data_IF_610078887876
#
_entry.id   IF_610078887876
#
_cell.length_a   1.000
_cell.length_b   1.000
_cell.length_c   1.000
_cell.angle_alpha   90.00
_cell.angle_beta   90.00
_cell.angle_gamma   90.00
#
_symmetry.space_group_name_H-M   'P 1'
#
loop_
_entity.id
_entity.type
_entity.pdbx_description
1 polymer ?
#
# COMPACT_ATOMS: atom_id res chain seq x y z
N UNK A 1 1.48 -18.24 4.73
CA UNK A 1 2.26 -17.45 4.93
C UNK A 1 1.91 -15.74 4.45
N UNK A 2 2.21 -14.84 5.20
CA UNK A 2 1.96 -13.85 4.10
C UNK A 2 3.20 -12.94 3.64
N UNK A 3 3.68 -12.75 2.66
CA UNK A 3 4.21 -11.84 1.75
C UNK A 3 3.59 -10.20 1.67
N UNK A 4 4.73 -9.62 2.38
CA UNK A 4 4.44 -7.88 2.39
C UNK A 4 5.15 -7.05 1.52
N UNK A 5 4.71 -6.32 0.62
CA UNK A 5 5.15 -5.45 -0.15
C UNK A 5 4.99 -3.86 0.22
N UNK A 6 6.23 -3.57 0.94
CA UNK A 6 6.39 -2.12 1.73
C UNK A 6 6.95 -0.92 0.80
N UNK A 7 6.05 0.14 0.54
CA UNK A 7 6.65 1.63 -0.08
C UNK A 7 6.33 2.31 0.86
N UNK A 8 7.71 2.48 1.75
CA UNK A 8 7.39 3.85 2.92
C UNK A 8 8.66 4.76 3.30
N UNK A 9 8.68 5.51 2.57
CA UNK A 9 9.84 6.50 2.79
C UNK A 9 10.07 7.60 4.13
N UNK A 10 8.64 7.81 4.61
CA UNK A 10 7.97 8.49 6.10
C UNK A 10 8.44 7.56 7.29
N UNK A 11 7.72 6.08 7.08
CA UNK A 11 7.90 4.98 7.53
C UNK A 11 5.91 4.92 8.08
N UNK A 12 5.29 6.31 8.10
CA UNK A 12 4.07 5.69 8.42
C UNK A 12 3.12 4.90 7.83
N UNK A 13 3.70 4.46 6.42
CA UNK A 13 2.43 3.06 5.69
C UNK A 13 3.17 2.12 6.33
N UNK A 14 4.50 2.09 6.47
CA UNK A 14 5.09 0.81 7.07
C UNK A 14 4.46 0.68 8.60
N UNK A 15 3.97 1.71 9.41
CA UNK A 15 3.41 1.76 10.72
C UNK A 15 2.32 0.99 10.37
N UNK A 16 1.21 1.30 9.41
CA UNK A 16 -0.10 1.18 9.24
C UNK A 16 0.26 -0.40 8.73
N UNK A 17 0.89 -0.61 7.88
CA UNK A 17 1.09 -2.05 7.38
C UNK A 17 1.01 -3.55 8.15
N UNK A 18 2.54 -2.62 9.68
CA UNK A 18 3.08 -3.96 10.40
C UNK A 18 1.64 -3.73 11.25
N UNK A 19 0.53 -3.50 11.65
CA UNK A 19 -0.36 -2.78 12.83
C UNK A 19 -1.31 -3.88 12.21
N UNK A 20 -1.94 -4.03 10.88
CA UNK A 20 -2.61 -4.50 9.91
C UNK A 20 -2.34 -6.18 9.70
N UNK A 21 -1.09 -6.23 9.59
CA UNK A 21 -0.37 -7.67 9.51
C UNK A 21 -0.47 -8.71 10.68
N UNK A 22 0.05 -7.86 11.68
CA UNK A 22 -0.01 -8.28 13.47
C UNK A 22 -1.36 -8.89 13.30
N UNK A 23 -2.54 -8.22 12.96
CA UNK A 23 -3.86 -8.82 13.48
C UNK A 23 -4.30 -9.80 12.50
N UNK A 24 -3.38 -10.42 11.36
CA UNK A 24 -3.95 -11.81 10.66
C UNK A 24 -3.32 -12.66 11.32
N UNK A 25 -2.36 -12.54 12.27
CA UNK A 25 -2.26 -13.76 13.22
C UNK A 25 -1.10 -15.18 12.04
N UNK A 26 -0.54 -14.56 11.14
CA UNK A 26 -0.03 -15.46 10.17
C UNK A 26 1.93 -14.80 10.28
N UNK A 27 2.82 -16.03 9.73
CA UNK A 27 3.91 -15.65 9.72
C UNK A 27 4.07 -14.53 8.53
N UNK A 28 4.74 -14.07 8.31
CA UNK A 28 5.13 -13.01 7.30
C UNK A 28 7.03 -12.89 7.06
N UNK A 29 6.75 -12.25 5.83
CA UNK A 29 7.82 -12.23 4.87
C UNK A 29 8.03 -10.83 4.32
N UNK A 30 8.78 -9.99 4.74
CA UNK A 30 8.81 -8.50 4.58
C UNK A 30 9.66 -8.02 3.64
N UNK A 31 9.26 -7.36 2.30
CA UNK A 31 10.13 -6.73 1.16
C UNK A 31 10.01 -5.43 1.18
N UNK A 32 10.91 -4.53 1.82
CA UNK A 32 10.80 -3.38 1.81
C UNK A 32 11.20 -2.72 -0.02
N UNK A 33 10.39 -2.07 -0.60
CA UNK A 33 10.28 -1.64 -1.79
C UNK A 33 11.09 -0.06 -1.38
N UNK A 34 10.99 0.40 -0.37
CA UNK A 34 11.38 1.99 -0.16
C UNK A 34 13.14 2.14 -0.96
N UNK A 35 14.10 0.76 -0.14
CA UNK A 35 15.25 1.13 -0.20
C UNK A 35 15.93 0.29 -1.46
N UNK A 36 15.54 -0.83 -2.14
CA UNK A 36 15.82 -1.06 -3.45
C UNK A 36 14.59 -2.57 -4.10
N UNK A 37 15.44 -2.33 -5.47
CA UNK A 37 14.45 -3.54 -6.07
C UNK A 37 15.16 -4.62 -5.80
N UNK A 38 13.76 -5.39 -4.92
CA UNK A 38 14.17 -6.74 -4.34
C UNK A 38 14.35 -7.45 -5.88
N UNK A 39 15.17 -8.32 -6.15
CA UNK A 39 15.54 -8.81 -7.19
C UNK A 39 15.82 -10.26 -6.91
N UNK A 40 14.21 -10.69 -7.82
CA UNK A 40 14.03 -12.72 -7.76
C UNK A 40 13.50 -12.21 -5.99
N UNK A 41 11.73 -12.24 -6.08
CA UNK A 41 11.36 -12.06 -5.32
C UNK A 41 10.85 -13.98 -5.32
N UNK A 42 10.94 -15.03 -4.41
CA UNK A 42 11.01 -16.37 -4.37
C UNK A 42 9.33 -16.39 -4.92
N UNK A 43 9.29 -17.30 -6.01
CA UNK A 43 7.58 -18.03 -5.89
C UNK A 43 6.61 -18.17 -4.32
N UNK A 44 5.66 -17.66 -4.61
CA UNK A 44 4.67 -17.00 -3.60
C UNK A 44 3.82 -18.61 -3.94
N UNK A 45 3.65 -18.91 -2.69
CA UNK A 45 3.16 -20.74 -2.91
C UNK A 45 1.29 -19.84 -3.15
N UNK A 46 0.45 -21.09 -3.77
CA UNK A 46 -0.89 -20.82 -3.72
C UNK A 46 -1.65 -20.30 -2.81
N UNK A 47 -1.20 -20.92 -1.97
CA UNK A 47 -1.59 -20.85 -0.41
C UNK A 47 -1.22 -19.44 0.08
N UNK A 48 -0.42 -18.54 0.04
CA UNK A 48 0.13 -17.82 0.23
C UNK A 48 -1.08 -16.11 0.20
N UNK A 49 -0.28 -15.18 0.99
CA UNK A 49 -1.39 -14.13 0.32
C UNK A 49 -0.52 -12.87 0.77
N UNK A 50 0.08 -12.33 -0.48
CA UNK A 50 0.35 -11.43 -0.71
C UNK A 50 -0.34 -9.83 0.00
N UNK A 51 0.41 -9.67 0.51
CA UNK A 51 -0.36 -7.61 1.15
C UNK A 51 1.18 -6.57 0.80
N UNK A 52 0.28 -5.67 -0.16
CA UNK A 52 0.95 -4.83 -1.02
C UNK A 52 0.20 -3.39 -0.25
N UNK A 53 1.53 -2.49 0.27
CA UNK A 53 1.20 -1.68 1.19
C UNK A 53 1.58 0.05 0.87
N UNK A 54 1.14 0.83 0.36
CA UNK A 54 1.70 2.18 -0.52
C UNK A 54 1.12 3.22 0.00
N UNK A 55 1.83 4.65 -0.07
CA UNK A 55 1.70 5.81 0.81
C UNK A 55 0.63 6.63 -0.76
N UNK A 56 0.17 7.62 -0.63
CA UNK A 56 -1.01 8.01 -1.98
C UNK A 56 0.09 9.83 -1.77
N UNK A 57 0.78 9.76 -2.78
CA UNK A 57 1.48 11.46 -3.69
C UNK A 57 -0.05 11.71 -4.36
N UNK A 58 -0.52 13.31 -4.45
CA UNK A 58 -1.39 13.76 -5.06
C UNK A 58 -2.04 13.17 -6.04
N UNK A 59 -2.84 11.98 -5.07
CA UNK A 59 -4.28 10.98 -5.21
C UNK A 59 -3.81 9.70 -5.97
N UNK A 60 -2.32 9.70 -6.23
CA UNK A 60 -1.88 8.74 -6.79
C UNK A 60 -0.80 7.54 -6.27
N UNK A 61 -0.17 6.12 -6.34
CA UNK A 61 0.97 5.66 -5.78
C UNK A 61 2.10 6.25 -6.14
N UNK A 62 3.08 6.13 -5.59
CA UNK A 62 4.78 6.65 -6.13
C UNK A 62 4.66 5.57 -7.30
N UNK A 63 5.12 6.97 -8.25
CA UNK A 63 5.24 6.11 -9.86
C UNK A 63 6.95 5.25 -9.58
N UNK A 64 7.68 5.43 -8.51
CA UNK A 64 8.85 4.84 -8.12
C UNK A 64 8.07 3.28 -7.45
N UNK A 65 7.08 3.46 -6.72
CA UNK A 65 6.58 2.12 -6.48
C UNK A 65 5.66 1.33 -7.02
N UNK A 66 5.05 2.19 -8.08
CA UNK A 66 4.10 1.49 -9.24
C UNK A 66 5.54 0.53 -10.21
N UNK A 67 6.37 0.87 -10.25
CA UNK A 67 7.60 0.58 -11.25
C UNK A 67 8.56 -0.66 -10.46
N UNK A 68 8.57 -0.41 -9.33
CA UNK A 68 8.89 -1.45 -8.43
C UNK A 68 8.04 -2.67 -7.79
N UNK A 69 6.74 -2.59 -8.45
CA UNK A 69 5.85 -3.51 -8.45
C UNK A 69 5.95 -5.03 -9.33
N UNK A 70 6.98 -4.12 -10.83
CA UNK A 70 6.67 -4.75 -11.56
C UNK A 70 7.60 -6.01 -11.66
N UNK A 71 8.71 -5.85 -10.82
CA UNK A 71 9.57 -7.28 -10.19
C UNK A 71 8.89 -8.18 -9.60
N UNK A 72 7.29 -8.06 -8.94
CA UNK A 72 6.66 -9.18 -8.60
C UNK A 72 5.77 -9.40 -9.15
N UNK A 73 5.28 -10.54 -9.52
CA UNK A 73 4.43 -11.82 -9.97
C UNK A 73 3.64 -12.98 -9.54
N UNK A 74 2.49 -12.94 -9.86
CA UNK A 74 1.53 -13.60 -8.71
C UNK A 74 1.13 -14.68 -10.01
N UNK A 75 0.41 -15.73 -9.52
CA UNK A 75 -0.07 -16.80 -10.44
C UNK A 75 -1.56 -17.30 -9.92
N UNK A 76 -2.24 -16.22 -9.27
CA UNK A 76 -3.41 -16.62 -8.78
C UNK A 76 -3.42 -16.00 -7.25
N UNK A 77 -2.57 -15.96 -6.94
CA UNK A 77 -2.58 -15.63 -4.86
C UNK A 77 -3.89 -14.62 -4.66
N UNK A 78 -4.07 -14.94 -3.34
CA UNK A 78 -4.98 -13.66 -2.60
C UNK A 78 -4.00 -12.77 -2.59
N UNK A 79 -4.28 -11.42 -2.53
CA UNK A 79 -3.95 -10.12 -2.72
C UNK A 79 -4.73 -9.40 -1.56
N UNK A 80 -4.32 -8.18 -0.92
CA UNK A 80 -4.77 -7.23 -0.06
C UNK A 80 -4.11 -6.00 -0.67
N UNK A 81 -4.66 -5.23 -1.05
CA UNK A 81 -4.33 -3.79 -1.20
C UNK A 81 -4.42 -2.85 -0.19
N UNK A 82 -3.20 -1.67 0.31
CA UNK A 82 -3.67 -0.60 1.49
C UNK A 82 -2.86 0.44 0.94
N UNK A 83 -3.92 1.55 1.10
CA UNK A 83 -2.77 2.79 0.75
C UNK A 83 -3.03 3.83 2.24
N UNK A 84 -2.07 4.01 1.74
CA UNK A 84 -2.08 5.37 3.32
C UNK A 84 -1.92 6.75 2.89
N UNK A 85 -2.66 7.25 3.26
CA UNK A 85 -3.00 8.75 3.02
C UNK A 85 -2.42 10.19 3.84
N UNK A 86 -2.58 11.23 3.97
CA UNK A 86 -2.72 12.23 5.11
C UNK A 86 -3.37 13.17 4.91
N UNK A 87 -5.17 12.37 5.32
CA UNK A 87 -6.09 13.09 5.74
C UNK A 87 -6.60 13.76 4.70
N UNK A 88 -6.30 14.34 3.15
CA UNK A 88 -6.94 14.80 2.77
C UNK A 88 -7.71 13.97 1.50
N UNK A 89 -7.41 13.51 0.92
CA UNK A 89 -8.29 12.03 -0.45
C UNK A 89 -7.22 11.07 -0.45
N UNK A 90 -7.55 10.15 -1.19
CA UNK A 90 -6.64 9.18 -1.79
C UNK A 90 -6.92 8.85 -3.14
N UNK A 91 -8.18 9.58 -3.40
CA UNK A 91 -8.75 9.78 -5.15
C UNK A 91 -8.80 8.32 -5.78
N UNK A 92 -7.67 7.92 -6.52
CA UNK A 92 -7.31 7.20 -7.53
C UNK A 92 -6.58 6.36 -7.21
N UNK A 93 -5.29 6.70 -5.88
CA UNK A 93 -4.75 5.90 -5.66
C UNK A 93 -4.75 4.25 -5.11
N UNK A 94 -5.85 3.95 -4.49
CA UNK A 94 -5.91 2.55 -4.18
C UNK A 94 -6.62 1.64 -5.26
N UNK A 95 -7.51 2.24 -6.23
CA UNK A 95 -8.01 1.95 -7.69
C UNK A 95 -6.57 1.48 -8.61
N UNK A 96 -5.52 2.39 -8.70
CA UNK A 96 -4.24 2.03 -9.60
C UNK A 96 -4.21 1.22 -8.71
N UNK A 97 -3.87 1.20 -7.90
CA UNK A 97 -2.52 -0.08 -6.89
C UNK A 97 -3.57 -1.68 -7.03
N UNK A 98 -4.98 -1.35 -6.98
CA UNK A 98 -5.37 -2.64 -7.42
C UNK A 98 -5.70 -3.31 -8.85
N UNK A 99 -5.55 -1.87 -9.78
CA UNK A 99 -4.98 -2.92 -11.06
C UNK A 99 -3.97 -3.00 -11.55
N UNK A 100 -2.83 -2.71 -10.93
CA UNK A 100 -1.22 -3.15 -11.09
C UNK A 100 -1.30 -4.35 -10.52
N UNK A 101 -1.79 -4.62 -8.73
CA UNK A 101 -1.60 -6.09 -8.28
C UNK A 101 -2.46 -6.86 -9.36
N UNK A 102 -3.59 -6.53 -10.04
CA UNK A 102 -4.08 -7.77 -10.87
C UNK A 102 -3.63 -7.76 -12.19
N UNK A 103 -2.62 -6.89 -12.72
CA UNK A 103 -1.86 -7.24 -14.27
C UNK A 103 -0.72 -7.88 -13.71
N UNK A 104 -0.51 -7.73 -12.06
CA UNK A 104 0.78 -8.65 -12.05
C UNK A 104 0.43 -10.25 -11.79
N UNK A 105 -1.08 -10.16 -12.03
CA UNK A 105 -1.26 -11.80 -11.77
C UNK A 105 -1.75 -12.41 -10.18
N UNK A 106 -2.09 -11.94 -9.28
CA UNK A 106 -3.04 -11.77 -8.27
C UNK A 106 -3.73 -11.32 -8.09
N UNK A 107 -4.81 -12.28 -7.29
CA UNK A 107 -6.61 -12.13 -7.20
C UNK A 107 -6.83 -10.91 -6.09
N UNK A 108 -7.06 -9.36 -6.29
CA UNK A 108 -7.54 -9.11 -4.92
C UNK A 108 -8.32 -8.88 -4.20
N UNK A 109 -8.61 -9.29 -3.28
CA UNK A 109 -9.68 -10.15 -2.38
C UNK A 109 -10.00 -9.00 -1.63
N UNK A 110 -9.45 -8.47 -0.73
CA UNK A 110 -9.67 -6.93 0.31
C UNK A 110 -8.95 -5.48 -0.60
N UNK A 111 -9.12 -4.33 -0.71
CA UNK A 111 -9.01 -3.04 -0.34
C UNK A 111 -8.93 -2.31 0.52
N UNK A 112 -8.12 -2.10 1.06
CA UNK A 112 -8.19 -0.32 2.22
C UNK A 112 -7.59 1.26 2.20
N UNK A 113 -8.12 1.75 2.35
CA UNK A 113 -7.70 3.34 2.71
C UNK A 113 -7.59 3.77 4.01
N UNK A 114 -6.22 4.18 4.77
CA UNK A 114 -6.06 4.55 6.02
C UNK A 114 -5.33 5.78 6.45
N UNK A 115 -5.61 6.55 6.90
CA UNK A 115 -5.48 7.72 7.35
C UNK A 115 -3.92 7.59 8.19
N UNK A 116 -2.91 8.34 7.55
CA UNK A 116 -1.72 8.58 8.95
C UNK A 116 -1.24 9.87 8.63
N UNK A 117 -0.57 10.53 9.88
CA UNK A 117 0.65 11.65 9.75
C UNK A 117 0.45 11.89 8.33
N UNK A 118 0.59 13.10 8.18
CA UNK A 118 1.13 14.00 6.40
C UNK A 118 2.94 14.27 7.03
N UNK A 119 3.47 13.23 5.94
CA UNK A 119 4.68 13.53 5.89
C UNK A 119 5.29 14.77 5.82
N UNK A 120 4.67 15.70 5.15
CA UNK A 120 5.40 17.02 4.92
C UNK A 120 4.87 17.96 5.61
N UNK A 121 3.73 17.75 5.70
CA UNK A 121 2.28 18.44 6.85
C UNK A 121 2.37 17.99 8.41
N UNK A 122 3.10 18.20 9.06
CA UNK A 122 2.95 17.21 11.00
C UNK A 122 2.39 17.74 11.66
N UNK A 123 1.28 18.84 11.25
CA UNK A 123 0.29 19.05 11.94
C UNK A 123 -1.01 18.68 11.43
N UNK A 124 -0.83 18.11 10.55
CA UNK A 124 -1.71 17.29 9.51
C UNK A 124 -2.36 15.87 9.83
N UNK A 125 -3.02 15.19 10.60
CA UNK A 125 -3.40 14.37 11.45
C UNK A 125 -2.10 13.80 12.51
N UNK A 126 -1.93 14.61 12.98
CA UNK A 126 -0.71 14.22 14.06
C UNK A 126 -0.36 13.34 14.93
N UNK A 127 -0.01 12.58 14.83
CA UNK A 127 -0.07 11.15 15.67
C UNK A 127 -0.84 10.14 15.46
N UNK A 128 -1.58 10.21 14.09
CA UNK A 128 -2.11 9.24 13.12
C UNK A 128 -1.11 7.85 12.47
N UNK A 129 -0.90 6.67 12.53
CA UNK A 129 -2.62 5.96 13.24
C UNK A 129 -2.70 6.10 14.68
N UNK A 130 -3.30 6.11 15.31
CA UNK A 130 -4.05 6.06 16.78
C UNK A 130 -4.78 4.66 17.23
N UNK A 131 -4.72 4.68 18.38
CA UNK A 131 -5.95 3.80 19.13
C UNK A 131 -7.13 3.48 18.39
N UNK A 132 -7.36 4.37 17.70
CA UNK A 132 -8.70 4.45 16.62
C UNK A 132 -8.87 4.01 15.48
N UNK A 133 -7.84 4.04 14.74
CA UNK A 133 -7.15 3.70 13.70
C UNK A 133 -6.99 1.97 13.62
N UNK A 134 -6.07 1.93 14.70
CA UNK A 134 -5.51 0.33 15.02
C UNK A 134 -7.17 -0.47 15.18
N UNK A 135 -8.15 0.09 15.85
CA UNK A 135 -9.60 -0.63 15.94
C UNK A 135 -9.94 -0.97 14.13
N UNK A 136 -9.95 0.34 13.63
CA UNK A 136 -10.02 -0.13 12.15
C UNK A 136 -9.43 -0.95 11.82
N UNK A 137 -7.92 -1.22 11.97
CA UNK A 137 -7.20 -1.60 11.23
C UNK A 137 -7.41 -3.65 11.66
N UNK A 138 -7.72 -3.75 12.77
CA UNK A 138 -7.94 -4.62 13.88
C UNK A 138 -9.15 -5.24 12.88
N UNK A 139 -10.20 -4.90 12.58
CA UNK A 139 -11.32 -4.95 12.18
C UNK A 139 -11.46 -5.56 10.71
N UNK A 140 -11.04 -4.42 9.70
CA UNK A 140 -10.22 -4.84 8.54
C UNK A 140 -9.51 -6.14 8.35
N UNK A 141 -8.47 -6.25 9.68
CA UNK A 141 -8.26 -7.81 9.28
C UNK A 141 -8.99 -9.66 9.72
N UNK A 142 -10.36 -8.68 10.28
CA UNK A 142 -11.08 -9.72 10.12
C UNK A 142 -11.88 -10.11 9.33
N UNK A 143 -12.06 -9.20 8.66
CA UNK A 143 -12.70 -8.72 7.29
C UNK A 143 -11.86 -10.00 6.32
N UNK A 144 -10.63 -9.15 6.42
CA UNK A 144 -9.81 -10.24 5.37
C UNK A 144 -9.70 -11.39 5.68
N UNK A 145 -9.85 -11.72 6.97
CA UNK A 145 -9.96 -13.39 7.75
C UNK A 145 -10.63 -14.20 6.93
N UNK A 146 -12.26 -13.68 7.59
CA UNK A 146 -13.27 -14.20 6.96
C UNK A 146 -13.13 -14.58 5.19
N UNK A 147 -13.26 -13.68 4.70
CA UNK A 147 -13.06 -13.64 3.43
C UNK A 147 -12.26 -14.29 2.61
N UNK A 148 -10.67 -14.84 3.23
CA UNK A 148 -10.02 -15.66 2.87
C UNK A 148 -10.48 -17.33 3.44
N UNK A 149 -11.58 -17.00 4.37
CA UNK A 149 -11.89 -18.25 5.39
C UNK A 149 -13.33 -18.69 3.76
N UNK A 150 -14.23 -17.89 3.29
CA UNK A 150 -15.24 -18.29 2.61
C UNK A 150 -14.73 -18.20 0.95
N UNK A 151 -13.68 -17.72 0.64
CA UNK A 151 -13.46 -17.55 -0.39
C UNK A 151 -13.67 -16.57 -1.38
N UNK A 152 -14.06 -15.70 -0.86
CA UNK A 152 -14.48 -14.30 -1.34
C UNK A 152 -13.41 -13.69 -2.44
N UNK A 153 -14.28 -12.68 -3.59
CA UNK A 153 -13.12 -11.85 -4.11
C UNK A 153 -14.01 -10.86 -4.26
N UNK A 154 -12.89 -9.13 -4.19
CA UNK A 154 -13.18 -8.16 -4.82
C UNK A 154 -13.43 -7.99 -6.48
N UNK A 155 -14.35 -6.81 -6.21
CA UNK A 155 -14.55 -6.33 -7.91
C UNK A 155 -14.27 -4.90 -7.50
N UNK A 156 -13.37 -4.75 -7.95
CA UNK A 156 -12.27 -3.60 -8.19
C UNK A 156 -13.13 -2.39 -9.14
N UNK A 157 -14.32 -2.81 -9.53
CA UNK A 157 -14.99 -1.49 -10.18
C UNK A 157 -15.94 -0.87 -8.28
N UNK A 158 -16.17 -1.52 -7.45
CA UNK A 158 -16.51 -0.91 -6.44
C UNK A 158 -15.33 -0.11 -5.71
N UNK A 159 -14.14 -0.29 -6.26
CA UNK A 159 -13.36 0.80 -5.77
C UNK A 159 -13.73 2.14 -5.68
N UNK A 160 -13.26 3.14 -5.02
CA UNK A 160 -13.72 4.69 -5.24
C UNK A 160 -12.27 4.71 -5.93
N UNK A 161 -12.46 5.71 -6.79
CA UNK A 161 -11.94 5.96 -8.09
C UNK A 161 -12.07 5.98 -10.07
N UNK A 162 -11.40 6.67 -10.60
CA UNK A 162 -11.73 6.76 -12.29
C UNK A 162 -10.74 6.09 -12.83
N UNK A 163 -11.29 5.47 -13.85
CA UNK A 163 -10.26 5.11 -15.69
C UNK A 163 -10.29 6.13 -16.22
N UNK A 164 -9.68 7.24 -16.96
CA UNK A 164 -8.34 6.95 -16.78
C UNK A 164 -8.13 8.00 -14.96
N UNK A 165 -6.91 7.23 -14.65
CA UNK A 165 -6.60 8.17 -13.33
C UNK A 165 -6.43 9.54 -13.32
N UNK A 166 -6.31 10.37 -12.64
CA UNK A 166 -6.07 11.58 -12.60
C UNK A 166 -4.61 11.67 -12.95
N UNK A 167 -4.73 12.60 -13.50
CA UNK A 167 -2.72 13.34 -13.84
C UNK A 167 -2.39 13.65 -12.67
N UNK A 168 -1.14 12.96 -12.43
CA UNK A 168 -0.36 13.70 -11.13
C UNK A 168 0.15 15.40 -11.47
N UNK A 169 0.39 15.69 -10.62
CA UNK A 169 0.53 17.14 -9.87
C UNK A 169 2.23 17.01 -10.44
N UNK A 170 2.37 17.32 -11.62
CA UNK A 170 3.53 17.28 -12.08
C UNK A 170 4.43 18.92 -11.87
N UNK A 171 4.48 19.26 -10.78
CA UNK A 171 5.38 20.32 -10.54
C UNK A 171 6.59 20.01 -10.72
N UNK A 172 7.53 20.23 -11.68
CA UNK A 172 8.87 20.17 -11.60
C UNK A 172 9.05 20.41 -10.40
N UNK A 173 9.52 19.77 -9.47
CA UNK A 173 10.57 20.29 -8.68
C UNK A 173 11.71 20.22 -8.72
N UNK A 174 12.78 20.98 -9.13
CA UNK A 174 13.99 21.15 -9.16
C UNK A 174 14.65 21.42 -7.84
N UNK A 175 15.45 20.18 -7.65
CA UNK A 175 15.76 20.22 -6.08
C UNK A 175 16.93 21.36 -6.25
N UNK A 176 16.88 22.48 -5.68
CA UNK A 176 17.96 23.41 -5.07
C UNK A 176 19.35 22.34 -3.96
N UNK A 177 20.26 22.23 -5.25
CA UNK A 177 21.31 21.02 -4.67
C UNK A 177 22.50 22.07 -4.01
N UNK A 178 22.57 23.34 -3.87
CA UNK A 178 23.05 24.41 -3.31
C UNK A 178 22.74 24.82 -1.79
N UNK A 179 21.66 24.55 -1.65
CA UNK A 179 20.98 25.07 -0.36
C UNK A 179 20.70 24.00 -0.17
N UNK A 180 20.53 22.43 -0.18
CA UNK A 180 20.29 21.22 0.30
C UNK A 180 20.49 21.20 1.54
N UNK A 181 19.98 21.29 2.83
CA UNK A 181 20.65 20.77 4.10
C UNK A 181 20.52 19.41 4.22
N UNK A 182 20.00 18.41 3.40
CA UNK A 182 20.43 17.20 3.69
C UNK A 182 21.78 16.59 3.46
N UNK A 183 22.88 17.65 3.08
CA UNK A 183 24.26 17.05 2.55
C UNK A 183 24.97 17.50 3.32
N UNK A 184 24.67 18.53 4.57
CA UNK A 184 26.10 19.11 5.19
C UNK A 184 26.36 18.34 6.53
#
# INVERSE_FOLDING_TARGET
>A
MIHSFIFSPSGTTAKVAKTFINCLGQEVKTYDFTVKESANIDLISESDIAVFAMPVYAGRIPALAAKRLNAVSGTGQKAVVIVVYGNRDYDDALLELGDIVTERGFRVIAAGAFIAQHCIFPKVATGRPDAGDEKKLSAFADEVNHIIAVGGSLDLNSIKGNRPYKKGAGVPMHPDVDNCLLYT
#
